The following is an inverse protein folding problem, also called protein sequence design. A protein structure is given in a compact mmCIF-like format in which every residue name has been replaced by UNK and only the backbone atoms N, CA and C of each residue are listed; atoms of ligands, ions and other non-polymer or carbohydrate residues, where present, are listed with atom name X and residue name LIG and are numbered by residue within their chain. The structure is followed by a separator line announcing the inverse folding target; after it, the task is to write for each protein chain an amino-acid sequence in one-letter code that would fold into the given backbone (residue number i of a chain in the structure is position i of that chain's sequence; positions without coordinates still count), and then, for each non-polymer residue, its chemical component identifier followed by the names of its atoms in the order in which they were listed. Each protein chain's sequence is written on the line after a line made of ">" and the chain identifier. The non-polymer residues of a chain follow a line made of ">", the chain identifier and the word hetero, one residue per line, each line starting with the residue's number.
data_IF_889558569875
#
_entry.id   IF_889558569875
#
_cell.length_a   1.000
_cell.length_b   1.000
_cell.length_c   1.000
_cell.angle_alpha   90.00
_cell.angle_beta   90.00
_cell.angle_gamma   90.00
#
_symmetry.space_group_name_H-M   'P 1'
#
loop_
_entity.id
_entity.type
_entity.pdbx_description
1 polymer ?
#
# COMPACT_ATOMS: atom_id res chain seq x y z
N UNK A 1 20.78 -22.50 -64.64
CA UNK A 1 21.49 -22.90 -63.08
C UNK A 1 21.08 -21.20 -62.59
N UNK A 2 20.31 -21.40 -61.69
CA UNK A 2 20.53 -20.21 -60.95
C UNK A 2 19.25 -20.57 -59.76
N UNK A 3 18.99 -20.72 -58.77
CA UNK A 3 18.53 -20.70 -57.80
C UNK A 3 17.78 -19.51 -57.19
N UNK A 4 16.36 -19.69 -56.61
CA UNK A 4 15.79 -18.52 -56.38
C UNK A 4 15.29 -19.48 -54.70
N UNK A 5 15.51 -18.66 -53.64
CA UNK A 5 15.23 -18.61 -52.54
C UNK A 5 14.12 -18.03 -52.29
N UNK A 6 12.76 -18.54 -51.92
CA UNK A 6 11.80 -18.25 -51.12
C UNK A 6 12.28 -17.91 -49.70
N UNK A 7 11.90 -16.55 -49.29
CA UNK A 7 11.72 -16.15 -47.91
C UNK A 7 10.89 -16.13 -47.27
N UNK A 8 10.63 -17.27 -46.62
CA UNK A 8 9.16 -17.12 -45.43
C UNK A 8 9.08 -15.99 -44.66
N UNK A 9 8.35 -14.84 -44.49
CA UNK A 9 8.29 -14.01 -43.93
C UNK A 9 6.84 -14.45 -42.66
N UNK A 10 7.77 -14.91 -41.45
CA UNK A 10 6.32 -15.20 -40.85
C UNK A 10 5.60 -14.50 -40.02
N UNK A 11 4.05 -14.00 -40.63
CA UNK A 11 3.68 -12.69 -39.68
C UNK A 11 2.99 -13.65 -38.42
N UNK A 12 3.48 -12.65 -37.26
CA UNK A 12 3.56 -13.20 -36.08
C UNK A 12 2.12 -12.76 -36.05
N UNK A 13 0.91 -13.65 -35.89
CA UNK A 13 -0.47 -13.75 -35.19
C UNK A 13 -0.59 -12.73 -34.16
N UNK A 14 -1.55 -11.11 -34.81
CA UNK A 14 -1.90 -10.52 -33.52
C UNK A 14 -3.05 -10.87 -32.66
N UNK A 15 -2.65 -11.16 -31.44
CA UNK A 15 -3.21 -11.67 -30.29
C UNK A 15 -4.20 -10.31 -30.75
N UNK A 16 -5.60 -10.57 -30.80
CA UNK A 16 -6.49 -9.33 -30.41
C UNK A 16 -6.76 -9.54 -29.03
N UNK A 17 -7.03 -8.43 -28.43
CA UNK A 17 -7.55 -8.21 -27.04
C UNK A 17 -8.20 -8.64 -26.59
N UNK A 18 -8.72 -10.11 -25.87
CA UNK A 18 -9.40 -10.66 -25.41
C UNK A 18 -10.59 -9.40 -24.49
N UNK A 19 -11.40 -8.94 -24.93
CA UNK A 19 -12.66 -8.27 -24.28
C UNK A 19 -13.06 -8.54 -22.95
N UNK A 20 -12.71 -8.88 -21.80
CA UNK A 20 -13.21 -9.41 -20.68
C UNK A 20 -15.08 -8.72 -20.52
N UNK A 21 -15.85 -9.81 -21.03
CA UNK A 21 -16.96 -9.45 -21.00
C UNK A 21 -17.74 -9.60 -19.65
N UNK A 22 -18.04 -8.22 -19.38
CA UNK A 22 -18.86 -7.86 -17.81
C UNK A 22 -19.73 -9.65 -17.75
N UNK A 23 -19.48 -10.12 -16.41
CA UNK A 23 -21.01 -11.65 -16.39
C UNK A 23 -22.09 -10.59 -16.79
N UNK A 24 -22.78 -11.04 -18.02
CA UNK A 24 -24.29 -10.49 -17.88
C UNK A 24 -24.80 -11.46 -16.92
N UNK A 25 -25.34 -10.68 -15.79
CA UNK A 25 -26.22 -11.05 -14.55
C UNK A 25 -27.61 -10.94 -14.63
N UNK A 26 -28.25 -11.30 -16.40
CA UNK A 26 -29.50 -11.21 -16.46
C UNK A 26 -29.83 -12.50 -17.18
N UNK A 27 -29.26 -13.37 -17.25
CA UNK A 27 -29.09 -14.54 -17.74
C UNK A 27 -28.84 -15.88 -16.81
N UNK A 28 -28.80 -16.05 -15.70
CA UNK A 28 -27.72 -17.12 -14.80
C UNK A 28 -29.04 -17.44 -13.98
N UNK A 29 -29.50 -18.46 -13.49
CA UNK A 29 -30.50 -18.99 -12.87
C UNK A 29 -30.60 -18.36 -11.62
N UNK A 30 -31.18 -17.91 -10.63
CA UNK A 30 -31.05 -17.51 -9.41
C UNK A 30 -31.59 -19.22 -8.57
N UNK A 31 -30.94 -18.94 -7.84
CA UNK A 31 -31.01 -20.54 -6.71
C UNK A 31 -32.47 -20.34 -6.03
N UNK A 32 -33.18 -21.74 -5.94
CA UNK A 32 -34.21 -21.38 -5.37
C UNK A 32 -33.94 -21.54 -3.75
N UNK A 33 -34.89 -21.44 -2.96
CA UNK A 33 -35.01 -21.44 -1.70
C UNK A 33 -34.24 -22.70 -1.14
N UNK A 34 -34.79 -23.55 -1.46
CA UNK A 34 -34.23 -25.35 -1.22
C UNK A 34 -33.06 -25.25 -1.32
N UNK A 35 -32.17 -24.93 -2.86
CA UNK A 35 -31.03 -24.74 -3.43
C UNK A 35 -30.03 -24.02 -2.41
N UNK A 36 -30.64 -23.14 -1.94
CA UNK A 36 -29.70 -21.79 -0.95
C UNK A 36 -29.29 -22.89 0.30
N UNK A 37 -30.72 -23.51 0.64
CA UNK A 37 -30.04 -23.90 2.39
C UNK A 37 -29.39 -25.37 1.85
N UNK A 38 -29.13 -26.00 0.79
CA UNK A 38 -28.54 -27.85 0.90
C UNK A 38 -27.26 -26.86 -0.47
N UNK A 39 -27.06 -26.19 -0.76
CA UNK A 39 -25.66 -26.20 -1.89
C UNK A 39 -24.62 -25.77 -0.87
N UNK A 40 -23.03 -26.00 -1.07
CA UNK A 40 -22.07 -25.47 -1.31
C UNK A 40 -22.29 -24.25 -1.26
N UNK A 41 -21.75 -23.07 -0.80
CA UNK A 41 -21.35 -22.09 -1.19
C UNK A 41 -20.21 -21.43 -1.36
N UNK A 42 -19.64 -20.99 -2.35
CA UNK A 42 -18.47 -20.53 -3.00
C UNK A 42 -18.15 -19.24 -3.19
N UNK A 43 -16.60 -19.18 -3.16
CA UNK A 43 -15.99 -17.64 -3.63
C UNK A 43 -16.06 -17.52 -5.11
N UNK A 44 -16.35 -16.83 -5.89
CA UNK A 44 -15.86 -16.28 -7.06
C UNK A 44 -14.28 -15.83 -7.55
N UNK A 45 -13.78 -16.10 -8.59
CA UNK A 45 -13.42 -15.52 -8.71
C UNK A 45 -12.71 -13.49 -8.65
N UNK A 46 -11.97 -13.79 -7.61
CA UNK A 46 -11.49 -12.09 -7.89
C UNK A 46 -10.91 -11.34 -8.56
N UNK A 47 -11.15 -10.33 -9.35
CA UNK A 47 -11.04 -9.50 -10.34
C UNK A 47 -9.83 -9.04 -9.92
N UNK A 48 -8.47 -8.89 -11.37
CA UNK A 48 -6.99 -8.46 -10.58
C UNK A 48 -7.07 -7.23 -9.98
N UNK A 49 -7.89 -6.08 -10.98
CA UNK A 49 -8.30 -4.84 -9.44
C UNK A 49 -8.06 -5.13 -7.87
N UNK A 50 -9.07 -5.96 -7.62
CA UNK A 50 -9.32 -6.18 -6.39
C UNK A 50 -7.23 -6.65 -5.49
N UNK A 51 -6.72 -7.30 -6.61
CA UNK A 51 -5.25 -7.79 -5.53
C UNK A 51 -4.64 -6.69 -6.21
N UNK A 52 -4.66 -5.79 -7.02
CA UNK A 52 -3.44 -4.61 -6.86
C UNK A 52 -4.10 -3.83 -5.95
N UNK A 53 -5.28 -3.42 -5.42
CA UNK A 53 -5.29 -2.65 -4.21
C UNK A 53 -5.11 -3.48 -2.55
N UNK A 54 -5.10 -4.69 -2.75
CA UNK A 54 -4.46 -5.47 -1.60
C UNK A 54 -2.87 -5.13 -1.64
N UNK A 55 -2.00 -5.25 -2.44
CA UNK A 55 -0.87 -5.04 -2.50
C UNK A 55 -0.42 -3.35 -2.34
N UNK A 56 -1.04 -2.52 -3.19
CA UNK A 56 -1.65 -1.23 -2.71
C UNK A 56 -1.21 -1.05 -1.31
N UNK A 57 -2.35 -1.49 -0.87
CA UNK A 57 -2.55 -1.34 0.79
C UNK A 57 -1.85 -1.90 1.77
N UNK A 58 -0.92 -3.48 1.18
CA UNK A 58 0.18 -3.63 1.77
C UNK A 58 1.27 -2.88 2.08
N UNK A 59 1.68 -2.45 1.00
CA UNK A 59 2.79 -1.03 0.62
C UNK A 59 2.82 0.30 1.36
N UNK A 60 1.36 0.65 1.04
CA UNK A 60 1.26 1.47 2.12
C UNK A 60 1.24 1.31 3.79
N UNK A 61 0.50 0.54 4.33
CA UNK A 61 0.73 -0.07 6.01
C UNK A 61 2.08 -0.13 5.96
N UNK A 62 3.19 -0.92 5.42
CA UNK A 62 4.05 -0.85 5.45
C UNK A 62 4.99 0.03 5.52
N UNK A 63 5.03 1.08 4.75
CA UNK A 63 5.93 2.59 4.68
C UNK A 63 5.34 3.44 6.02
N UNK A 64 3.47 2.90 6.28
CA UNK A 64 3.65 3.70 7.42
C UNK A 64 3.62 3.22 8.78
N UNK A 65 3.86 2.22 9.16
CA UNK A 65 4.33 1.73 10.52
C UNK A 65 5.82 1.46 10.36
N UNK A 66 6.28 1.46 9.29
CA UNK A 66 7.79 1.71 9.34
C UNK A 66 8.52 2.78 9.30
N UNK A 67 7.52 3.96 9.32
CA UNK A 67 8.22 5.19 9.72
C UNK A 67 7.72 5.72 10.70
N UNK A 68 6.36 4.96 11.25
CA UNK A 68 6.18 5.57 12.52
C UNK A 68 6.71 4.88 13.86
N UNK A 69 7.53 3.67 13.44
CA UNK A 69 8.37 3.09 14.34
C UNK A 69 9.48 3.80 14.51
N UNK A 70 10.29 4.89 13.60
CA UNK A 70 11.37 5.58 13.30
C UNK A 70 11.29 6.52 14.30
N UNK A 71 9.88 7.50 14.22
CA UNK A 71 9.84 8.84 14.92
C UNK A 71 10.49 9.01 16.03
N UNK A 72 9.94 7.87 17.36
CA UNK A 72 10.53 7.92 18.67
C UNK A 72 11.86 8.51 18.63
N UNK A 73 12.64 7.16 17.84
CA UNK A 73 14.12 7.16 18.03
C UNK A 73 15.22 8.58 17.36
N UNK A 74 14.58 8.67 16.01
CA UNK A 74 14.76 10.14 14.66
C UNK A 74 14.93 11.21 15.75
N UNK A 75 13.71 11.81 16.59
CA UNK A 75 13.49 13.03 17.08
C UNK A 75 14.32 13.08 18.41
N UNK A 76 14.38 11.91 19.54
CA UNK A 76 14.58 11.84 20.65
C UNK A 76 15.94 11.79 20.80
N UNK A 77 17.20 11.17 19.92
CA UNK A 77 18.21 10.89 20.01
C UNK A 77 19.59 11.48 19.29
N UNK A 78 20.70 11.48 19.33
CA UNK A 78 21.85 12.97 18.63
C UNK A 78 22.11 11.44 17.11
N UNK A 79 22.42 12.16 16.36
CA UNK A 79 22.94 10.87 15.14
C UNK A 79 24.27 10.74 16.20
N UNK A 80 24.27 9.16 15.70
CA UNK A 80 25.14 7.75 16.74
C UNK A 80 26.71 8.64 16.33
N UNK A 81 27.27 8.63 17.22
CA UNK A 81 28.57 8.31 17.43
C UNK A 81 29.37 7.10 16.89
N UNK A 82 30.57 6.81 16.57
CA UNK A 82 31.17 5.61 16.25
C UNK A 82 31.05 4.07 17.43
N UNK A 83 31.08 4.76 18.56
CA UNK A 83 30.45 3.65 19.96
C UNK A 83 29.12 3.43 20.02
N UNK A 84 28.50 4.18 19.30
CA UNK A 84 26.84 4.47 20.17
C UNK A 84 26.21 3.56 19.35
N UNK A 85 25.13 2.47 20.23
CA UNK A 85 24.08 1.63 19.30
C UNK A 85 23.09 2.32 19.08
N UNK A 86 22.81 3.38 19.28
CA UNK A 86 21.42 3.97 19.24
C UNK A 86 20.92 4.62 18.02
N UNK A 87 19.83 4.62 17.73
CA UNK A 87 19.81 5.37 15.91
C UNK A 87 19.19 6.31 16.16
N UNK A 88 19.73 7.54 15.36
CA UNK A 88 19.06 8.95 15.73
C UNK A 88 19.71 9.90 15.14
N UNK A 89 19.16 11.64 15.05
CA UNK A 89 19.66 12.43 14.18
C UNK A 89 19.45 13.54 14.91
N UNK A 90 18.14 13.94 15.77
CA UNK A 90 17.69 15.42 15.79
C UNK A 90 17.79 16.24 17.29
N UNK A 91 18.11 15.06 18.14
CA UNK A 91 18.70 15.69 19.45
C UNK A 91 17.95 16.53 20.31
N UNK A 92 16.42 16.09 19.83
CA UNK A 92 15.06 16.54 20.83
C UNK A 92 14.93 16.63 22.03
N UNK A 93 14.93 15.10 22.59
CA UNK A 93 14.96 14.96 23.81
C UNK A 93 13.13 14.25 23.49
N UNK A 94 13.20 13.14 24.92
CA UNK A 94 11.45 12.58 24.63
C UNK A 94 10.48 13.45 24.44
N UNK A 95 10.53 14.64 24.98
CA UNK A 95 8.97 14.78 25.30
C UNK A 95 8.90 15.35 23.74
N UNK A 96 9.49 15.94 23.09
CA UNK A 96 9.26 16.43 21.81
C UNK A 96 8.92 15.17 20.99
N UNK A 97 9.87 13.77 20.83
CA UNK A 97 9.16 12.89 20.17
C UNK A 97 8.37 12.27 20.81
N UNK A 98 8.13 11.92 21.73
CA UNK A 98 6.48 11.74 22.18
C UNK A 98 5.22 12.35 21.66
N UNK A 99 5.53 13.86 21.76
CA UNK A 99 4.10 14.96 21.05
C UNK A 99 4.22 14.76 20.10
N UNK A 100 5.05 14.34 18.82
CA UNK A 100 5.51 14.72 17.59
C UNK A 100 4.70 13.60 17.00
N UNK A 101 5.34 12.52 17.91
CA UNK A 101 4.73 11.25 17.41
C UNK A 101 3.27 10.78 17.53
N UNK A 102 2.94 11.38 18.72
CA UNK A 102 1.29 11.48 19.01
C UNK A 102 0.55 12.35 18.28
N UNK A 103 0.86 13.70 17.85
CA UNK A 103 0.36 14.43 17.02
C UNK A 103 0.20 14.02 16.06
N UNK A 104 1.72 12.96 15.22
CA UNK A 104 1.42 12.16 13.54
C UNK A 104 0.18 11.11 14.12
N UNK A 105 -0.01 9.98 14.96
CA UNK A 105 -0.90 9.23 15.07
C UNK A 105 -2.58 10.24 15.05
N UNK A 106 -2.75 10.86 16.26
CA UNK A 106 -3.78 12.12 15.96
C UNK A 106 -4.19 12.37 14.48
N UNK A 107 -3.26 13.28 13.81
CA UNK A 107 -3.41 13.77 12.79
C UNK A 107 -3.83 12.87 11.67
N UNK A 108 -3.13 11.28 11.49
CA UNK A 108 -3.14 10.50 10.49
C UNK A 108 -5.00 9.91 11.17
N UNK A 109 -5.17 9.70 11.89
CA UNK A 109 -6.56 9.17 12.29
C UNK A 109 -8.12 10.30 12.32
N UNK A 110 -7.49 11.78 11.64
CA UNK A 110 -8.30 12.87 11.80
C UNK A 110 -8.57 13.10 10.15
N UNK A 111 -7.24 13.11 9.64
CA UNK A 111 -6.96 13.69 8.48
C UNK A 111 -8.56 12.56 7.23
N UNK A 112 -8.44 11.23 7.40
CA UNK A 112 -9.55 10.48 6.60
C UNK A 112 -10.82 10.80 6.58
N UNK A 113 -11.44 11.48 8.08
CA UNK A 113 -12.42 12.10 7.97
C UNK A 113 -12.85 13.42 6.65
N UNK A 114 -11.85 14.25 6.31
CA UNK A 114 -11.74 15.22 5.16
C UNK A 114 -11.30 14.41 3.70
N UNK A 115 -10.51 13.45 4.07
CA UNK A 115 -10.49 12.15 2.44
C UNK A 115 -11.76 11.92 1.93
N UNK A 116 -12.53 11.42 3.05
CA UNK A 116 -14.02 10.76 2.66
C UNK A 116 -14.64 12.31 2.14
N UNK A 117 -15.08 13.09 2.93
CA UNK A 117 -15.78 14.41 2.64
C UNK A 117 -15.27 14.96 1.00
N UNK A 118 -14.08 14.43 0.21
CA UNK A 118 -13.52 14.84 -0.97
C UNK A 118 -13.96 14.10 -1.96
N UNK A 119 -13.42 12.97 -1.13
CA UNK A 119 -14.19 11.84 -2.52
C UNK A 119 -15.24 11.86 -2.92
N UNK A 120 -16.85 11.64 -1.65
CA UNK A 120 -17.61 11.89 -2.14
C UNK A 120 -18.41 13.39 -2.60
N UNK A 121 -17.83 14.27 -2.26
CA UNK A 121 -18.63 15.58 -2.75
C UNK A 121 -17.93 15.87 -4.05
N UNK A 122 -16.83 15.68 -4.20
CA UNK A 122 -15.88 16.65 -5.21
C UNK A 122 -15.11 15.71 -6.32
N UNK A 123 -14.58 14.59 -6.00
CA UNK A 123 -13.51 14.20 -7.27
C UNK A 123 -13.64 12.61 -6.95
N UNK A 124 -14.56 12.33 -6.91
CA UNK A 124 -14.47 10.37 -6.50
C UNK A 124 -13.89 9.73 -6.23
N UNK A 125 -14.16 8.87 -5.59
CA UNK A 125 -12.97 7.31 -4.29
C UNK A 125 -11.64 7.19 -5.44
N UNK A 126 -11.59 6.76 -6.76
CA UNK A 126 -10.64 6.47 -7.36
C UNK A 126 -9.24 7.89 -7.31
N UNK A 127 -9.78 8.84 -7.92
CA UNK A 127 -9.07 10.32 -7.85
C UNK A 127 -8.77 10.87 -6.76
N UNK A 128 -9.78 10.80 -5.54
CA UNK A 128 -9.08 10.82 -4.68
C UNK A 128 -7.89 10.26 -3.69
N UNK A 129 -7.94 8.60 -3.99
CA UNK A 129 -6.87 7.65 -3.62
C UNK A 129 -5.38 8.06 -4.23
N UNK A 130 -5.85 8.49 -5.46
CA UNK A 130 -4.61 8.54 -6.32
C UNK A 130 -3.89 10.06 -5.92
N UNK A 131 -4.80 11.16 -6.09
CA UNK A 131 -4.01 12.64 -5.24
C UNK A 131 -3.46 12.26 -3.96
N UNK A 132 -4.23 11.78 -3.34
CA UNK A 132 -3.63 11.30 -1.71
C UNK A 132 -2.30 10.51 -1.79
N UNK A 133 -2.20 9.20 -2.79
CA UNK A 133 -0.63 8.90 -2.60
C UNK A 133 0.08 9.59 -3.29
N UNK A 134 -0.30 10.25 -4.39
CA UNK A 134 0.96 11.64 -5.01
C UNK A 134 1.65 12.42 -3.37
N UNK A 135 0.17 12.87 -2.99
CA UNK A 135 0.47 13.68 -1.91
C UNK A 135 1.45 12.84 -0.21
N UNK A 136 1.29 11.43 -0.42
CA UNK A 136 2.03 11.02 0.46
C UNK A 136 3.31 10.93 -0.21
N UNK A 137 3.68 10.27 -1.23
CA UNK A 137 4.96 10.41 -2.03
C UNK A 137 5.29 11.21 -1.73
N UNK A 138 5.54 12.66 -2.20
CA UNK A 138 5.86 14.06 -1.72
C UNK A 138 6.13 14.45 -0.26
N UNK A 139 5.37 13.46 0.60
CA UNK A 139 5.50 13.70 1.99
C UNK A 139 7.10 12.81 2.31
N UNK A 140 7.05 11.51 1.85
CA UNK A 140 7.96 10.93 1.67
C UNK A 140 9.37 11.44 1.38
N UNK A 141 9.35 11.32 0.16
CA UNK A 141 10.53 12.63 -0.96
C UNK A 141 10.75 13.44 0.35
N UNK A 142 9.77 14.56 0.94
CA UNK A 142 10.39 15.23 1.58
C UNK A 142 11.03 15.05 3.06
N UNK A 143 10.73 13.89 3.12
CA UNK A 143 11.60 13.52 4.51
C UNK A 143 12.92 12.87 3.90
N UNK A 144 12.63 11.85 3.05
CA UNK A 144 14.12 11.77 2.73
C UNK A 144 15.28 12.50 2.94
N UNK A 145 14.86 13.74 1.46
CA UNK A 145 15.79 14.89 1.19
C UNK A 145 16.14 15.41 2.48
N UNK A 146 15.29 15.78 3.88
CA UNK A 146 15.74 15.94 4.65
C UNK A 146 16.36 15.52 5.71
N UNK A 147 16.20 14.40 5.45
CA UNK A 147 17.17 13.14 6.34
C UNK A 147 18.61 12.75 6.20
N UNK A 148 18.77 13.59 4.89
CA UNK A 148 20.22 12.84 4.45
C UNK A 148 21.51 14.11 5.56
N UNK A 149 22.49 13.22 5.56
CA UNK A 149 23.66 14.49 6.54
C UNK A 149 23.68 15.61 6.37
N UNK A 150 23.65 15.81 4.48
CA UNK A 150 24.22 18.01 4.80
C UNK A 150 23.08 18.54 5.07
N UNK A 151 21.78 17.80 4.98
CA UNK A 151 20.73 18.35 5.67
C UNK A 151 20.54 18.59 7.00
N UNK A 152 20.71 17.68 7.59
CA UNK A 152 21.30 17.46 9.15
C UNK A 152 21.78 18.37 10.16
N UNK A 153 23.03 18.45 9.26
CA UNK A 153 24.17 19.44 9.80
C UNK A 153 23.95 20.67 9.36
N UNK A 154 23.42 20.87 8.45
CA UNK A 154 22.48 22.90 8.17
C UNK A 154 21.06 23.10 8.98
N UNK A 155 20.74 22.11 9.89
CA UNK A 155 19.36 22.06 10.71
C UNK A 155 18.00 22.11 10.02
N UNK A 156 18.16 21.56 8.72
CA UNK A 156 16.57 21.61 8.08
C UNK A 156 15.96 20.37 8.07
N UNK A 157 16.81 19.17 8.85
CA UNK A 157 15.99 17.86 9.14
C UNK A 157 14.80 18.14 9.89
N UNK A 158 14.66 18.96 11.05
CA UNK A 158 13.92 19.21 12.13
C UNK A 158 12.23 19.93 11.47
N UNK A 159 12.21 21.13 11.23
CA UNK A 159 11.49 21.45 10.45
C UNK A 159 11.16 21.09 9.54
N UNK A 160 11.84 20.21 8.14
CA UNK A 160 11.63 19.32 7.63
C UNK A 160 10.79 18.17 7.70
N UNK A 161 11.27 17.47 8.94
CA UNK A 161 10.38 16.24 9.56
C UNK A 161 8.60 16.66 9.75
N UNK A 162 8.73 18.09 10.74
CA UNK A 162 7.08 18.20 10.88
C UNK A 162 6.46 18.66 9.49
N UNK A 163 7.18 19.17 8.39
CA UNK A 163 5.99 19.23 7.07
C UNK A 163 5.87 18.28 6.67
N UNK A 164 7.11 17.09 6.69
CA UNK A 164 6.42 15.85 6.30
C UNK A 164 5.73 15.32 6.85
N UNK A 165 5.60 15.29 8.14
CA UNK A 165 4.55 14.26 9.22
C UNK A 165 3.26 14.63 8.39
N UNK A 166 2.87 16.45 8.29
CA UNK A 166 1.86 16.86 7.79
C UNK A 166 1.67 16.42 6.37
N UNK A 167 2.28 16.35 5.50
CA UNK A 167 2.03 16.09 3.85
C UNK A 167 1.56 14.44 4.19
N UNK A 168 2.41 13.62 4.63
CA UNK A 168 2.39 12.44 5.20
C UNK A 168 1.14 11.92 5.47
N UNK A 169 0.36 12.50 6.47
CA UNK A 169 -0.68 12.45 7.47
C UNK A 169 -1.99 12.78 6.32
N UNK A 170 -1.52 13.61 5.34
CA UNK A 170 -2.99 14.38 5.11
C UNK A 170 -3.37 13.16 3.25
N UNK A 171 -2.17 12.78 3.26
CA UNK A 171 -2.43 11.79 2.24
C UNK A 171 -2.75 10.45 2.70
N UNK A 172 -2.24 10.08 3.89
CA UNK A 172 -2.67 8.50 4.73
C UNK A 172 -4.46 8.98 4.95
N UNK A 173 -4.99 9.59 4.96
CA UNK A 173 -6.13 10.32 5.66
C UNK A 173 -7.42 10.10 3.66
N UNK A 174 -6.52 10.54 2.56
CA UNK A 174 -7.69 10.88 1.53
C UNK A 174 -7.58 8.63 1.03
N UNK A 175 -6.15 8.39 1.22
CA UNK A 175 -6.35 6.83 0.87
C UNK A 175 -6.86 5.83 1.99
N UNK A 176 -6.47 6.11 3.77
CA UNK A 176 -8.00 5.28 4.01
C UNK A 176 -9.30 5.18 4.39
N UNK A 177 -9.46 6.45 4.00
CA UNK A 177 -10.91 6.56 3.82
C UNK A 177 -11.66 6.08 2.91
N UNK A 178 -10.94 5.94 1.50
CA UNK A 178 -11.42 5.77 0.04
C UNK A 178 -11.09 3.81 -0.37
N UNK A 179 -10.17 3.82 0.08
CA UNK A 179 -9.39 2.55 -0.43
C UNK A 179 -10.65 1.11 -0.30
N UNK A 180 -10.93 1.36 0.84
CA UNK A 180 -11.82 -0.22 1.25
C UNK A 180 -13.29 -0.39 0.59
N UNK A 181 -14.04 0.75 0.31
CA UNK A 181 -15.11 1.34 -0.63
C UNK A 181 -14.95 0.89 -1.77
N UNK A 182 -13.41 1.16 -2.41
CA UNK A 182 -13.33 1.10 -4.05
C UNK A 182 -12.58 -0.76 -4.22
N UNK A 183 -12.55 -1.44 -2.88
CA UNK A 183 -12.32 -2.21 -3.07
C UNK A 183 -13.38 -3.09 -3.57
N UNK A 184 -14.25 -2.95 -1.82
CA UNK A 184 -16.06 -3.17 -2.70
C UNK A 184 -16.51 -3.35 -3.77
N UNK A 185 -16.02 -1.87 -4.69
CA UNK A 185 -16.92 -1.82 -5.94
C UNK A 185 -16.14 -2.47 -6.99
N UNK A 186 -14.77 -3.30 -6.86
CA UNK A 186 -14.20 -4.09 -7.62
C UNK A 186 -15.21 -5.59 -8.00
N UNK A 187 -15.96 -5.44 -7.77
CA UNK A 187 -16.37 -6.28 -7.09
C UNK A 187 -18.26 -6.40 -7.51
N UNK A 188 -18.86 -7.10 -9.03
CA UNK A 188 -20.17 -6.52 -9.70
C UNK A 188 -20.72 -7.20 -9.41
N UNK A 189 -20.50 -8.43 -9.16
CA UNK A 189 -21.89 -9.09 -8.74
C UNK A 189 -22.66 -8.87 -6.93
N UNK A 190 -24.08 -9.05 -7.50
CA UNK A 190 -24.77 -8.38 -6.63
C UNK A 190 -26.09 -9.88 -6.08
N UNK A 191 -26.38 -10.78 -6.77
CA UNK A 191 -26.90 -11.72 -6.60
C UNK A 191 -25.94 -13.01 -6.75
N UNK A 192 -26.78 -13.92 -5.69
CA UNK A 192 -26.71 -15.68 -5.87
C UNK A 192 -26.65 -16.30 -7.13
N UNK A 193 -25.54 -17.09 -7.77
CA UNK A 193 -26.26 -17.64 -9.24
C UNK A 193 -25.29 -19.13 -8.75
N UNK A 194 -25.83 -20.08 -9.65
CA UNK A 194 -25.67 -21.48 -9.46
C UNK A 194 -24.79 -21.75 -10.65
N UNK A 195 -23.57 -22.29 -10.05
CA UNK A 195 -22.31 -22.57 -11.01
C UNK A 195 -21.95 -24.47 -10.71
N UNK A 196 -21.64 -25.20 -12.00
CA UNK A 196 -21.83 -26.75 -12.06
C UNK A 196 -20.05 -26.58 -12.38
N UNK A 197 -19.46 -26.87 -10.59
CA UNK A 197 -18.07 -26.91 -10.47
C UNK A 197 -17.76 -28.57 -10.53
N UNK A 198 -17.43 -29.16 -11.29
CA UNK A 198 -16.67 -30.73 -10.82
C UNK A 198 -17.89 -31.67 -10.73
N UNK A 199 -18.94 -30.87 -11.93
CA UNK A 199 -20.32 -32.13 -11.85
C UNK A 199 -21.30 -32.08 -10.54
N UNK A 200 -20.79 -31.03 -9.56
CA UNK A 200 -21.51 -30.91 -8.58
C UNK A 200 -21.95 -29.21 -8.64
N UNK A 201 -23.76 -28.81 -8.53
CA UNK A 201 -24.34 -28.15 -8.50
C UNK A 201 -23.55 -27.22 -6.73
N UNK A 202 -23.22 -25.57 -7.37
CA UNK A 202 -22.69 -24.94 -6.00
C UNK A 202 -23.26 -23.41 -6.53
N UNK A 203 -23.53 -22.84 -5.66
CA UNK A 203 -23.65 -21.26 -5.71
C UNK A 203 -22.67 -20.77 -4.71
N UNK A 204 -22.71 -19.74 -6.28
CA UNK A 204 -21.54 -18.75 -5.72
C UNK A 204 -21.89 -17.60 -5.20
N UNK A 205 -21.61 -17.29 -4.11
CA UNK A 205 -22.38 -16.37 -3.40
C UNK A 205 -21.50 -15.27 -3.39
N UNK A 206 -21.84 -13.93 -3.88
CA UNK A 206 -20.99 -12.29 -3.44
C UNK A 206 -20.86 -12.30 -2.28
N UNK A 207 -21.17 -12.76 -1.32
CA UNK A 207 -20.94 -12.23 0.03
C UNK A 207 -20.10 -13.43 0.82
N UNK A 208 -19.75 -14.46 0.30
CA UNK A 208 -18.35 -15.60 0.80
C UNK A 208 -17.27 -14.70 -0.03
N UNK A 209 -17.61 -14.21 -1.80
CA UNK A 209 -16.26 -13.59 -2.36
C UNK A 209 -15.93 -12.49 -1.84
N UNK A 210 -16.78 -11.04 -1.40
CA UNK A 210 -16.55 -9.84 -0.57
C UNK A 210 -15.97 -10.15 0.75
N UNK A 211 -16.24 -11.23 1.43
CA UNK A 211 -15.36 -11.97 2.46
C UNK A 211 -14.06 -12.52 2.45
N UNK A 212 -13.84 -12.83 1.52
CA UNK A 212 -12.41 -13.24 1.13
C UNK A 212 -11.67 -12.02 0.45
N UNK A 213 -12.44 -11.14 -0.03
CA UNK A 213 -11.66 -10.09 -0.17
C UNK A 213 -11.28 -9.32 0.76
N UNK A 214 -11.70 -8.88 1.89
CA UNK A 214 -11.94 -8.16 2.82
C UNK A 214 -10.99 -9.59 3.94
N UNK A 215 -10.95 -10.33 3.53
CA UNK A 215 -10.14 -11.16 4.18
C UNK A 215 -8.56 -10.79 4.04
N UNK A 216 -7.86 -10.94 2.72
CA UNK A 216 -7.03 -10.47 2.04
C UNK A 216 -6.44 -9.84 2.51
N UNK A 217 -8.02 -8.40 2.19
CA UNK A 217 -7.25 -6.92 2.47
C UNK A 217 -6.45 -6.68 3.96
N UNK A 218 -6.98 -7.40 5.23
CA UNK A 218 -6.83 -7.28 6.61
C UNK A 218 -5.42 -8.12 6.69
N UNK A 219 -5.43 -9.13 6.22
CA UNK A 219 -3.94 -9.84 5.93
C UNK A 219 -2.80 -9.44 6.06
N UNK A 220 -2.97 -8.52 4.70
CA UNK A 220 -2.00 -7.47 4.06
C UNK A 220 -1.73 -6.24 4.78
N UNK A 221 -2.78 -5.59 5.63
CA UNK A 221 -2.91 -4.65 6.81
C UNK A 221 -1.74 -5.35 7.94
N UNK A 222 -2.23 -6.10 8.26
CA UNK A 222 -1.31 -7.18 9.32
C UNK A 222 0.08 -7.49 8.92
N UNK A 223 0.67 -8.59 7.73
CA UNK A 223 1.65 -8.17 7.29
C UNK A 223 2.48 -7.24 6.99
N UNK A 224 2.48 -6.00 6.49
CA UNK A 224 2.93 -4.96 6.39
C UNK A 224 3.02 -4.04 7.99
N UNK A 225 2.16 -4.19 8.68
CA UNK A 225 2.08 -3.46 10.15
C UNK A 225 3.59 -4.70 10.94
N UNK A 226 3.24 -6.01 10.61
CA UNK A 226 4.29 -6.94 11.24
C UNK A 226 5.82 -6.72 10.60
N UNK A 227 5.80 -6.69 9.38
CA UNK A 227 7.37 -6.33 8.89
C UNK A 227 7.76 -5.01 9.23
N UNK A 228 7.40 -4.24 9.21
CA UNK A 228 7.85 -2.63 10.25
C UNK A 228 9.12 -3.08 11.41
N UNK A 229 7.82 -3.56 12.18
CA UNK A 229 8.25 -3.40 13.64
C UNK A 229 9.91 -4.33 14.05
N UNK A 230 10.31 -5.23 13.34
CA UNK A 230 11.56 -5.87 12.95
C UNK A 230 12.68 -5.53 12.84
N UNK A 231 13.47 -4.49 13.30
CA UNK A 231 14.64 -4.18 12.89
C UNK A 231 15.52 -4.64 12.70
N UNK A 232 15.93 -6.45 12.31
CA UNK A 232 16.64 -6.74 11.56
C UNK A 232 16.02 -6.85 9.86
N UNK A 233 15.19 -6.72 9.75
CA UNK A 233 14.99 -5.94 8.19
C UNK A 233 15.27 -4.65 7.35
N UNK A 234 15.45 -3.71 8.13
CA UNK A 234 16.13 -2.45 8.11
C UNK A 234 17.62 -2.69 8.59
N UNK A 235 18.68 -2.88 7.87
CA UNK A 235 19.65 -3.15 8.30
C UNK A 235 20.69 -1.82 8.84
N UNK A 236 20.54 -1.62 9.95
CA UNK A 236 21.39 -0.59 10.77
C UNK A 236 22.72 -1.18 10.17
N UNK A 237 23.23 -2.00 9.09
CA UNK A 237 24.58 -2.14 8.99
C UNK A 237 24.69 -1.29 7.67
N UNK A 238 24.51 -0.45 6.69
CA UNK A 238 24.00 0.79 5.89
C UNK A 238 25.07 1.62 6.44
N UNK A 239 24.17 2.37 7.34
CA UNK A 239 25.13 3.45 8.17
C UNK A 239 26.70 3.17 8.01
N UNK A 240 26.81 1.88 8.35
CA UNK A 240 28.92 1.48 8.34
C UNK A 240 29.17 1.53 6.87
N UNK A 241 28.32 1.23 6.01
CA UNK A 241 28.65 1.16 4.75
C UNK A 241 29.35 2.09 3.81
N UNK A 242 28.73 3.53 3.96
CA UNK A 242 28.66 4.31 3.34
C UNK A 242 29.78 5.04 4.15
N UNK A 243 29.45 5.30 5.41
CA UNK A 243 31.07 5.85 6.19
C UNK A 243 32.51 5.06 5.84
N UNK A 244 32.24 4.37 5.71
CA UNK A 244 33.48 3.40 5.21
C UNK A 244 34.18 3.52 3.57
N UNK A 245 33.64 3.71 2.99
CA UNK A 245 33.54 4.42 1.10
C UNK A 245 34.12 5.51 1.03
N UNK A 246 33.81 6.79 1.69
CA UNK A 246 34.19 8.01 1.33
C UNK A 246 34.53 8.54 2.68
N UNK A 247 35.55 7.99 3.33
CA UNK A 247 36.34 8.15 4.50
C UNK A 247 37.42 6.94 4.48
N UNK A 248 38.45 6.64 3.65
CA UNK A 248 39.19 5.54 3.95
C UNK A 248 40.86 6.00 5.42
N UNK A 249 40.39 7.02 6.24
CA UNK A 249 41.63 7.61 6.67
C UNK A 249 41.26 7.31 8.08
N UNK A 250 40.39 7.02 8.55
CA UNK A 250 39.81 6.69 9.93
C UNK A 250 39.99 5.69 10.69
N UNK A 251 41.36 5.17 10.02
CA UNK A 251 42.20 3.93 10.60
C UNK A 251 43.69 3.82 11.12
N UNK A 252 43.97 5.58 10.89
CA UNK A 252 45.64 6.10 11.50
C UNK A 252 45.22 6.36 13.23
#
# INVERSE_FOLDING_TARGET
>A
MSITEDIEVSTVGAVEPKIIEQPDDFNEPEPTAEELSTLEHISDHIPLAAWLIVVCEFCERFAFYGLSGLWQNYIQFPLPTKNETQPGALDRGQQTATALTMFFRFFAYITPIAGAILADQLWGKYKTIMISCAIYMIGLVVLLLTSIPPAIDKGIAFPGLIVAMIIIGTGTGGVKSNVSPLMAEQYSRTKPIITVIKGKRKIIDPSVTMQSMFNWFYWAINIGSASSNNPNLFPQNLTNYYTNVFNPNVNA
#
